data_IF_152233492861
#
_entry.id   IF_152233492861
#
_cell.length_a   1.000
_cell.length_b   1.000
_cell.length_c   1.000
_cell.angle_alpha   90.00
_cell.angle_beta   90.00
_cell.angle_gamma   90.00
#
_symmetry.space_group_name_H-M   'P 1'
#
loop_
_entity.id
_entity.type
_entity.pdbx_description
1 polymer ?
#
# COMPACT_ATOMS: atom_id res chain seq x y z
N UNK A 1 -21.36 19.40 5.38
CA UNK A 1 -21.97 17.84 5.62
C UNK A 1 -21.45 18.08 7.58
N UNK A 2 -22.70 16.96 7.68
CA UNK A 2 -22.76 17.15 9.63
C UNK A 2 -21.81 15.85 9.70
N UNK A 3 -20.75 16.21 11.06
CA UNK A 3 -20.10 14.56 11.52
C UNK A 3 -19.63 15.36 12.69
N UNK A 4 -20.19 14.15 13.47
CA UNK A 4 -20.81 14.44 15.14
C UNK A 4 -21.54 15.85 15.31
N UNK A 5 -21.29 16.29 16.13
CA UNK A 5 -21.76 18.02 16.73
C UNK A 5 -21.53 18.85 15.38
N UNK A 6 -21.00 18.90 14.31
CA UNK A 6 -20.42 19.83 13.47
C UNK A 6 -20.81 19.85 12.32
N UNK A 7 -21.19 20.68 11.36
CA UNK A 7 -20.97 20.98 10.22
C UNK A 7 -19.93 21.77 9.51
N UNK A 8 -19.32 20.55 8.90
CA UNK A 8 -18.22 21.23 7.74
C UNK A 8 -18.39 21.45 6.84
N UNK A 9 -17.43 21.87 5.56
CA UNK A 9 -17.74 22.29 4.45
C UNK A 9 -17.69 20.90 3.53
N UNK A 10 -18.20 20.67 2.20
CA UNK A 10 -18.28 20.00 1.81
C UNK A 10 -17.04 19.79 0.78
N UNK A 11 -16.80 18.51 0.59
CA UNK A 11 -15.33 18.14 -0.52
C UNK A 11 -15.67 18.04 -1.55
N UNK A 12 -14.80 18.26 -2.54
CA UNK A 12 -15.10 18.12 -4.46
C UNK A 12 -15.22 16.54 -4.37
N UNK A 13 -15.72 16.12 -5.97
CA UNK A 13 -15.62 15.09 -6.29
C UNK A 13 -14.75 13.93 -5.66
N UNK A 14 -14.84 12.66 -5.13
CA UNK A 14 -14.46 11.93 -5.44
C UNK A 14 -13.41 11.77 -4.14
N UNK A 15 -13.42 12.94 -3.36
CA UNK A 15 -13.01 13.26 -1.86
C UNK A 15 -13.81 12.43 -0.40
N UNK A 16 -13.70 12.38 0.27
CA UNK A 16 -14.79 11.97 1.76
C UNK A 16 -14.47 13.30 2.76
N UNK A 17 -15.14 13.84 3.57
CA UNK A 17 -15.26 14.23 4.45
C UNK A 17 -14.79 13.51 5.73
N UNK A 18 -13.75 14.05 6.26
CA UNK A 18 -12.75 13.14 8.08
C UNK A 18 -12.55 14.56 8.54
N UNK A 19 -13.77 14.70 9.39
CA UNK A 19 -13.54 16.16 10.47
C UNK A 19 -13.19 17.48 9.64
N UNK A 20 -12.11 17.73 9.91
CA UNK A 20 -11.62 18.81 9.10
C UNK A 20 -10.86 18.19 8.30
N UNK A 21 -10.77 17.53 7.48
CA UNK A 21 -9.96 17.18 6.53
C UNK A 21 -10.66 16.47 5.56
N UNK A 22 -10.61 16.65 3.86
CA UNK A 22 -11.03 15.77 2.42
C UNK A 22 -9.78 14.61 2.67
N UNK A 23 -10.28 13.19 2.71
CA UNK A 23 -9.44 12.12 2.44
C UNK A 23 -9.87 11.52 1.06
N UNK A 24 -8.94 10.76 0.31
CA UNK A 24 -9.51 9.86 -0.84
C UNK A 24 -9.61 8.41 0.31
N UNK A 25 -11.02 7.52 -0.02
CA UNK A 25 -11.11 6.36 -0.04
C UNK A 25 -10.02 5.44 -0.33
N UNK A 26 -10.21 4.67 0.86
CA UNK A 26 -8.78 3.54 0.49
C UNK A 26 -8.98 2.22 -0.62
N UNK A 27 -7.97 1.99 -1.29
CA UNK A 27 -8.01 1.20 -2.57
C UNK A 27 -8.74 0.02 -1.98
N UNK A 28 -9.47 -0.78 -3.12
CA UNK A 28 -9.66 -2.32 -2.89
C UNK A 28 -9.19 -3.36 -1.96
N UNK A 29 -9.35 -3.66 -1.04
CA UNK A 29 -8.69 -4.93 -0.08
C UNK A 29 -7.93 -4.17 0.83
N UNK A 30 -7.90 -3.12 1.08
CA UNK A 30 -7.56 -2.01 2.07
C UNK A 30 -8.23 -1.71 2.95
N UNK A 31 -8.08 -1.87 4.57
CA UNK A 31 -8.90 -1.39 5.79
C UNK A 31 -8.54 0.15 5.69
N UNK A 32 -9.42 0.44 5.60
CA UNK A 32 -9.51 1.66 6.81
C UNK A 32 -9.19 2.17 8.20
N UNK A 33 -8.17 2.25 9.04
CA UNK A 33 -7.91 1.76 10.33
C UNK A 33 -8.69 3.32 11.23
N UNK A 34 -9.19 4.29 10.48
CA UNK A 34 -10.07 5.87 10.98
C UNK A 34 -8.63 6.45 11.58
N UNK A 35 -7.06 6.30 11.82
CA UNK A 35 -6.64 6.99 12.23
C UNK A 35 -5.64 7.61 11.62
N UNK A 36 -4.96 6.43 10.54
CA UNK A 36 -3.41 7.25 9.62
C UNK A 36 -3.79 6.84 8.65
N UNK A 37 -4.67 6.14 8.26
CA UNK A 37 -5.41 5.72 7.20
C UNK A 37 -5.86 4.45 6.41
N UNK A 38 -4.72 3.91 4.86
CA UNK A 38 -5.24 2.67 4.60
C UNK A 38 -4.19 1.52 4.78
N UNK A 39 -4.91 0.41 5.71
CA UNK A 39 -3.56 -0.66 6.25
C UNK A 39 -4.03 -1.69 5.02
N UNK A 40 -2.69 -2.00 4.71
CA UNK A 40 -2.52 -3.05 3.10
C UNK A 40 -2.75 -4.27 3.72
N UNK A 41 -2.90 -4.88 2.59
CA UNK A 41 -3.49 -6.36 2.48
C UNK A 41 -1.98 -6.78 2.46
N UNK A 42 -2.71 -8.52 3.46
CA UNK A 42 -1.72 -9.68 3.93
C UNK A 42 0.44 -9.34 3.20
N UNK A 43 1.10 -8.98 3.73
CA UNK A 43 2.31 -9.31 2.47
C UNK A 43 2.74 -10.83 2.68
N UNK A 44 3.80 -11.00 2.07
CA UNK A 44 4.16 -12.57 1.77
C UNK A 44 5.35 -12.73 1.43
N UNK A 45 6.00 -14.09 2.07
CA UNK A 45 7.27 -14.10 2.07
C UNK A 45 7.72 -15.00 0.52
N UNK A 46 8.92 -14.77 -0.11
CA UNK A 46 8.83 -15.15 -1.22
C UNK A 46 10.26 -16.49 -1.21
N UNK A 47 10.46 -16.78 -0.21
CA UNK A 47 11.28 -17.67 0.37
C UNK A 47 13.16 -17.57 0.98
N UNK A 48 13.73 -18.52 0.69
CA UNK A 48 14.80 -18.24 1.52
C UNK A 48 16.07 -17.36 0.35
N UNK A 49 15.76 -17.94 -1.33
CA UNK A 49 16.04 -17.18 -2.28
C UNK A 49 17.04 -18.42 -2.72
N UNK A 50 17.87 -18.27 -3.99
CA UNK A 50 18.27 -18.81 -4.54
C UNK A 50 20.17 -18.45 -4.55
N UNK A 51 20.98 -19.29 -4.98
CA UNK A 51 22.40 -18.80 -4.65
C UNK A 51 22.63 -17.65 -6.24
N UNK A 52 23.15 -17.30 -6.23
CA UNK A 52 24.08 -16.74 -7.17
C UNK A 52 23.88 -17.13 -8.67
N UNK A 53 24.70 -17.97 -8.76
CA UNK A 53 24.93 -19.54 -9.67
C UNK A 53 23.64 -20.10 -10.19
N UNK A 54 22.68 -19.82 -9.51
CA UNK A 54 21.35 -20.65 -9.14
C UNK A 54 20.10 -19.95 -10.02
N UNK A 55 20.50 -18.86 -11.04
CA UNK A 55 19.35 -18.37 -11.88
C UNK A 55 18.33 -19.17 -12.22
N UNK A 56 18.38 -20.10 -13.36
CA UNK A 56 17.85 -21.38 -13.52
C UNK A 56 16.73 -21.90 -13.09
N UNK A 57 17.82 -22.38 -12.15
CA UNK A 57 16.57 -23.32 -10.82
C UNK A 57 15.27 -21.72 -10.66
N UNK A 58 16.09 -20.78 -10.27
CA UNK A 58 15.10 -19.60 -9.30
C UNK A 58 13.91 -19.88 -10.94
N UNK A 59 14.02 -19.40 -12.31
CA UNK A 59 13.60 -19.22 -13.43
C UNK A 59 12.46 -20.78 -13.66
N UNK A 60 13.00 -22.00 -13.40
CA UNK A 60 12.50 -22.93 -13.48
C UNK A 60 10.98 -23.25 -12.21
N UNK A 61 11.14 -22.98 -11.50
CA UNK A 61 10.64 -22.89 -9.79
C UNK A 61 9.61 -21.79 -10.14
N UNK A 62 10.21 -20.54 -10.94
CA UNK A 62 9.33 -19.61 -10.72
C UNK A 62 8.70 -18.86 -12.35
N UNK A 63 8.15 -20.08 -13.34
CA UNK A 63 8.39 -19.91 -14.65
C UNK A 63 7.32 -18.84 -15.31
N UNK A 64 6.09 -18.30 -13.96
CA UNK A 64 5.07 -17.52 -14.13
C UNK A 64 5.63 -15.98 -13.50
N UNK A 65 6.58 -15.61 -12.83
CA UNK A 65 7.03 -14.35 -12.27
C UNK A 65 8.27 -13.73 -12.32
N UNK A 66 8.90 -15.02 -13.17
CA UNK A 66 10.35 -14.73 -13.59
C UNK A 66 11.21 -14.90 -11.61
N UNK A 67 12.60 -14.34 -12.37
CA UNK A 67 13.17 -13.93 -11.11
C UNK A 67 13.97 -12.64 -11.08
N UNK A 68 14.15 -12.07 -10.13
CA UNK A 68 14.75 -11.15 -9.51
C UNK A 68 15.87 -10.69 -9.04
N UNK A 69 17.20 -10.18 -8.98
CA UNK A 69 18.37 -10.36 -8.09
C UNK A 69 18.22 -9.57 -7.28
N UNK A 70 18.31 -10.15 -5.77
CA UNK A 70 18.46 -8.97 -4.91
C UNK A 70 19.85 -9.10 -3.87
N UNK A 71 20.74 -8.49 -3.82
CA UNK A 71 22.24 -8.67 -3.23
C UNK A 71 22.88 -10.11 -3.85
N UNK A 72 23.36 -10.99 -3.75
CA UNK A 72 23.94 -12.32 -3.79
C UNK A 72 23.17 -13.52 -3.98
N UNK A 73 21.89 -13.12 -4.52
CA UNK A 73 20.66 -13.93 -4.11
C UNK A 73 19.41 -14.07 -5.46
N UNK A 74 18.93 -14.49 -5.87
CA UNK A 74 17.48 -14.66 -7.01
C UNK A 74 16.72 -15.02 -5.92
N UNK A 75 15.54 -14.11 -6.11
CA UNK A 75 14.42 -14.26 -5.77
C UNK A 75 13.13 -14.55 -7.03
N UNK A 76 11.72 -15.07 -6.90
CA UNK A 76 10.23 -15.07 -7.47
C UNK A 76 10.48 -12.94 -7.48
N UNK A 77 10.07 -12.59 -8.57
CA UNK A 77 9.50 -11.23 -8.41
C UNK A 77 8.33 -11.35 -7.92
N UNK A 78 7.54 -10.27 -7.18
CA UNK A 78 6.30 -10.25 -6.55
C UNK A 78 5.22 -10.26 -7.62
N UNK A 79 4.16 -10.54 -7.14
CA UNK A 79 3.19 -10.75 -7.92
C UNK A 79 2.53 -9.24 -8.16
N UNK A 80 1.68 -9.12 -9.26
CA UNK A 80 1.09 -7.65 -9.51
C UNK A 80 0.54 -7.29 -8.50
N UNK A 81 0.73 -6.04 -8.20
CA UNK A 81 0.55 -4.95 -7.33
C UNK A 81 0.88 -4.76 -5.67
N UNK A 82 2.26 -6.14 -5.84
CA UNK A 82 3.29 -6.12 -4.65
C UNK A 82 5.15 -5.65 -4.93
N UNK A 83 5.73 -4.95 -4.54
CA UNK A 83 7.04 -5.30 -4.36
C UNK A 83 7.82 -5.53 -3.49
N UNK A 84 9.08 -5.61 -3.70
CA UNK A 84 10.25 -6.13 -2.81
C UNK A 84 10.35 -5.69 -1.46
N UNK A 85 9.92 -5.92 -0.30
CA UNK A 85 10.36 -5.33 1.30
C UNK A 85 11.56 -6.29 1.31
N UNK A 86 12.92 -5.46 1.76
CA UNK A 86 13.68 -6.01 1.95
C UNK A 86 14.06 -7.55 0.67
N UNK A 87 14.89 -8.30 1.49
CA UNK A 87 15.10 -9.84 0.61
C UNK A 87 14.27 -10.48 0.28
N UNK A 88 13.48 -10.39 1.25
CA UNK A 88 12.67 -11.72 1.20
C UNK A 88 10.54 -11.63 1.30
N UNK A 89 10.44 -10.52 0.99
CA UNK A 89 8.57 -10.08 1.15
C UNK A 89 8.57 -9.13 0.34
N UNK A 90 7.06 -9.69 -0.06
CA UNK A 90 6.50 -8.82 -0.90
C UNK A 90 5.57 -8.45 -0.05
N UNK A 91 5.24 -6.68 -0.26
CA UNK A 91 4.58 -6.06 0.03
C UNK A 91 3.38 -5.62 -0.59
N UNK A 92 2.00 -5.42 -0.50
CA UNK A 92 0.91 -4.17 -1.58
C UNK A 92 1.85 -3.43 -1.91
N UNK A 93 1.67 -2.70 -3.06
CA UNK A 93 2.33 -1.07 -3.50
C UNK A 93 0.83 -0.26 -3.20
N UNK A 94 1.26 0.69 -2.07
CA UNK A 94 -0.02 2.24 -2.30
C UNK A 94 0.06 2.76 -3.88
N UNK A 95 -1.45 3.46 -3.62
CA UNK A 95 -1.43 3.73 -4.77
C UNK A 95 -0.58 5.06 -4.91
N UNK A 96 -0.89 5.55 -6.70
CA UNK A 96 0.51 7.21 -7.05
C UNK A 96 -0.30 8.21 -5.81
N UNK A 97 0.97 8.78 -5.25
CA UNK A 97 0.37 10.03 -4.29
C UNK A 97 0.32 9.76 -3.07
N UNK A 98 -0.04 8.27 -2.52
CA UNK A 98 -0.10 7.86 -1.54
C UNK A 98 1.19 7.65 -0.61
N UNK A 99 1.18 8.03 0.40
CA UNK A 99 2.59 7.89 1.42
C UNK A 99 2.50 6.57 2.35
N UNK A 100 3.80 5.68 1.98
CA UNK A 100 3.53 4.39 2.59
C UNK A 100 4.79 4.47 3.76
N UNK A 101 3.81 3.55 4.71
CA UNK A 101 3.94 3.85 6.25
C UNK A 101 4.27 2.47 6.73
N UNK A 102 4.55 1.33 5.80
CA UNK A 102 5.17 -0.23 5.99
C UNK A 102 3.53 -0.76 6.21
N UNK A 103 3.24 -0.84 7.77
CA UNK A 103 2.19 -1.11 7.29
C UNK A 103 0.40 -0.77 6.37
N UNK A 104 0.71 0.25 6.16
CA UNK A 104 -0.56 0.51 5.10
C UNK A 104 0.06 2.31 4.30
N UNK A 105 -1.07 2.79 3.75
CA UNK A 105 -0.55 4.05 3.18
C UNK A 105 -1.36 4.88 3.56
N UNK A 106 -1.07 6.18 3.61
CA UNK A 106 -1.23 7.58 4.30
C UNK A 106 -2.28 8.37 3.15
N UNK A 107 -3.16 8.05 2.50
CA UNK A 107 -4.16 9.02 1.51
C UNK A 107 -3.69 10.21 1.41
N UNK A 108 -3.75 11.12 0.20
CA UNK A 108 -3.09 12.18 0.31
C UNK A 108 -4.86 13.31 1.27
N UNK A 109 -4.69 14.54 1.91
CA UNK A 109 -5.49 15.11 2.77
C UNK A 109 -5.37 16.33 2.09
N UNK A 110 -6.54 17.35 2.45
CA UNK A 110 -7.02 18.72 1.89
C UNK A 110 -7.35 19.18 3.28
N UNK A 111 -7.34 19.90 3.29
CA UNK A 111 -7.94 20.77 4.86
C UNK A 111 -9.16 21.44 4.61
N UNK A 112 -9.80 21.80 4.85
CA UNK A 112 -11.51 21.62 4.61
C UNK A 112 -12.10 23.07 5.55
N UNK A 113 -11.37 23.53 6.81
CA UNK A 113 -12.03 24.42 7.46
C UNK A 113 -12.27 23.48 8.49
N UNK A 114 -12.30 24.52 9.42
CA UNK A 114 -12.97 23.74 11.21
C UNK A 114 -14.52 24.04 10.92
N UNK A 115 -14.83 22.98 11.93
CA UNK A 115 -16.95 22.65 12.39
C UNK A 115 -17.08 23.51 12.88
N UNK A 116 -18.03 24.18 11.96
CA UNK A 116 -19.36 25.17 13.06
C UNK A 116 -20.15 24.12 13.92
N UNK A 117 -20.77 24.88 14.92
CA UNK A 117 -22.18 24.34 15.75
C UNK A 117 -23.44 24.22 14.32
#
# INVERSE_FOLDING_TARGET
EHQGALCYPSCEGGWNGRLTRCVKECPAGFKDDNVSGCIKPASYGRGAGYALWREDACKKDNPKLGCQKYGALWYPKCKAGYHNVGCCTCSPDCPEGWKDYGIGCTPPMKNRGSGVP
#
